data_IF_643299472002
#
_entry.id   IF_643299472002
#
_cell.length_a   1.000
_cell.length_b   1.000
_cell.length_c   1.000
_cell.angle_alpha   90.00
_cell.angle_beta   90.00
_cell.angle_gamma   90.00
#
_symmetry.space_group_name_H-M   'P 1'
#
loop_
_entity.id
_entity.type
_entity.pdbx_description
1 polymer ?
#
# COMPACT_ATOMS: atom_id res chain seq x y z
N UNK A 1 -11.51 -11.63 10.04
CA UNK A 1 -12.59 -10.49 9.55
C UNK A 1 -13.93 -11.92 9.12
N UNK A 2 -15.21 -11.82 8.99
CA UNK A 2 -16.50 -12.79 8.37
C UNK A 2 -16.50 -11.51 7.65
N UNK A 3 -16.57 -11.61 6.53
CA UNK A 3 -16.89 -10.56 4.89
C UNK A 3 -17.28 -11.07 3.75
N UNK A 4 -18.00 -11.19 2.96
CA UNK A 4 -18.03 -11.89 1.89
C UNK A 4 -18.58 -11.14 0.58
N UNK A 5 -18.55 -10.78 -0.63
CA UNK A 5 -18.91 -9.79 -1.78
C UNK A 5 -20.08 -10.32 -2.23
N UNK A 6 -20.61 -11.09 -1.92
CA UNK A 6 -21.80 -11.49 -2.75
C UNK A 6 -22.73 -12.19 -1.66
N UNK A 7 -24.05 -11.57 -1.26
CA UNK A 7 -25.48 -12.66 -0.10
C UNK A 7 -26.50 -11.48 -0.42
N UNK A 8 -26.80 -10.83 -1.49
CA UNK A 8 -28.08 -10.06 -1.80
C UNK A 8 -28.88 -10.24 -2.20
N UNK A 9 -28.96 -12.09 -3.06
CA UNK A 9 -29.94 -12.59 -3.29
C UNK A 9 -30.53 -13.98 -3.33
N UNK A 10 -31.48 -14.75 -3.68
CA UNK A 10 -32.03 -14.94 -3.22
C UNK A 10 -31.51 -16.86 -3.31
N UNK A 11 -31.20 -17.70 -2.70
CA UNK A 11 -29.83 -18.46 -2.52
C UNK A 11 -28.67 -18.14 -2.99
N UNK A 12 -27.71 -17.08 -2.58
CA UNK A 12 -26.69 -17.08 -2.06
C UNK A 12 -26.23 -18.07 -0.67
N UNK A 13 -25.11 -18.02 -0.82
CA UNK A 13 -24.24 -18.80 0.20
C UNK A 13 -24.44 -18.44 1.64
N UNK A 14 -25.05 -18.58 2.44
CA UNK A 14 -24.89 -17.62 3.92
C UNK A 14 -23.66 -17.56 4.60
N UNK A 15 -23.68 -16.86 5.56
CA UNK A 15 -22.05 -16.71 6.38
C UNK A 15 -22.15 -17.29 7.59
N UNK A 16 -23.15 -17.98 8.33
CA UNK A 16 -23.45 -18.38 9.15
C UNK A 16 -22.49 -19.85 9.28
N UNK A 17 -22.14 -20.49 8.51
CA UNK A 17 -20.96 -21.54 8.86
C UNK A 17 -19.62 -20.83 8.95
N UNK A 18 -19.20 -19.60 8.66
CA UNK A 18 -17.89 -18.73 8.94
C UNK A 18 -18.34 -18.32 10.24
N UNK A 19 -19.41 -17.96 10.40
CA UNK A 19 -19.56 -17.26 11.80
C UNK A 19 -19.15 -18.47 12.69
N UNK A 20 -20.38 -19.56 12.77
CA UNK A 20 -19.46 -20.87 13.45
C UNK A 20 -18.26 -21.24 13.77
N UNK A 21 -18.17 -21.73 12.58
CA UNK A 21 -16.00 -21.52 12.84
C UNK A 21 -15.57 -21.02 13.10
N UNK A 22 -15.48 -19.70 12.90
CA UNK A 22 -14.48 -18.38 13.44
C UNK A 22 -14.64 -18.40 15.16
N UNK A 23 -15.97 -18.49 15.83
CA UNK A 23 -16.12 -18.88 16.78
C UNK A 23 -15.62 -20.17 17.40
N UNK A 24 -15.49 -21.24 16.88
CA UNK A 24 -14.81 -22.26 17.58
C UNK A 24 -13.39 -22.26 17.26
N UNK A 25 -13.10 -21.70 16.60
CA UNK A 25 -10.75 -21.46 16.26
C UNK A 25 -10.94 -20.63 17.59
N UNK A 26 -11.03 -19.30 17.24
CA UNK A 26 -10.84 -18.51 18.49
C UNK A 26 -10.84 -19.38 20.13
N UNK A 27 -12.03 -20.18 19.83
CA UNK A 27 -12.19 -20.54 21.46
C UNK A 27 -11.17 -22.08 21.55
N UNK A 28 -10.62 -22.45 20.27
CA UNK A 28 -9.80 -23.54 20.53
C UNK A 28 -8.63 -23.35 20.50
N UNK A 29 -8.11 -22.22 20.55
CA UNK A 29 -6.73 -21.68 20.81
C UNK A 29 -5.99 -21.84 22.40
N UNK A 30 -4.89 -22.20 22.45
CA UNK A 30 -4.10 -22.87 23.71
C UNK A 30 -4.42 -22.00 24.80
N UNK A 31 -4.38 -20.81 24.68
CA UNK A 31 -4.05 -19.37 25.51
C UNK A 31 -4.56 -17.84 24.78
N UNK A 32 -5.27 -17.53 25.57
CA UNK A 32 -5.04 -15.64 24.93
C UNK A 32 -6.41 -15.49 24.58
N UNK A 33 -6.43 -14.64 23.90
CA UNK A 33 -7.82 -13.81 23.52
C UNK A 33 -7.93 -13.49 21.66
N UNK A 34 -9.10 -14.03 21.34
CA UNK A 34 -8.95 -13.73 19.29
C UNK A 34 -9.86 -12.47 19.11
N UNK A 35 -9.39 -11.70 18.38
CA UNK A 35 -10.17 -10.70 17.98
C UNK A 35 -11.07 -11.33 16.76
N UNK A 36 -12.14 -11.22 17.09
CA UNK A 36 -12.91 -11.61 15.76
C UNK A 36 -13.97 -10.40 15.48
N UNK A 37 -13.81 -9.89 13.70
CA UNK A 37 -14.76 -8.77 12.87
C UNK A 37 -15.69 -9.83 12.24
N UNK A 38 -16.87 -9.28 12.25
CA UNK A 38 -18.32 -9.75 11.44
C UNK A 38 -18.68 -8.46 10.79
N UNK A 39 -18.94 -8.10 9.75
CA UNK A 39 -19.50 -7.31 8.30
C UNK A 39 -20.96 -7.72 8.21
N UNK A 40 -21.58 -6.31 8.05
CA UNK A 40 -23.26 -6.37 7.28
C UNK A 40 -24.19 -7.05 8.45
N UNK A 41 -24.06 -6.36 9.66
CA UNK A 41 -24.64 -6.99 11.27
C UNK A 41 -25.80 -6.39 10.97
N UNK A 42 -26.33 -5.51 10.18
CA UNK A 42 -27.53 -4.95 9.94
C UNK A 42 -28.29 -5.89 9.37
N UNK A 43 -27.86 -7.00 8.86
CA UNK A 43 -29.05 -8.27 8.63
C UNK A 43 -29.10 -8.99 9.46
N UNK A 44 -30.05 -9.44 9.89
CA UNK A 44 -30.36 -10.38 10.52
C UNK A 44 -30.30 -11.47 11.00
N UNK A 45 -29.61 -12.54 9.73
CA UNK A 45 -28.98 -13.89 10.04
C UNK A 45 -27.18 -13.41 10.63
N UNK A 46 -26.76 -12.50 10.05
CA UNK A 46 -25.32 -11.88 10.88
C UNK A 46 -25.77 -11.41 12.41
N UNK A 47 -26.09 -10.95 12.43
CA UNK A 47 -26.57 -10.16 13.91
C UNK A 47 -26.89 -11.26 14.88
N UNK A 48 -27.91 -11.79 14.50
CA UNK A 48 -28.05 -13.41 15.48
C UNK A 48 -27.22 -14.32 15.34
N UNK A 49 -26.46 -14.57 14.27
CA UNK A 49 -25.39 -16.01 14.59
C UNK A 49 -24.22 -15.42 14.95
N UNK A 50 -23.78 -13.89 14.95
CA UNK A 50 -22.79 -13.89 15.31
C UNK A 50 -23.02 -13.41 16.94
N UNK A 51 -24.13 -13.07 17.55
CA UNK A 51 -24.33 -13.10 18.92
C UNK A 51 -24.39 -13.81 19.26
N UNK A 52 -25.17 -15.51 18.57
CA UNK A 52 -25.56 -16.53 19.28
C UNK A 52 -23.84 -17.56 19.49
N UNK A 53 -23.42 -17.33 18.43
CA UNK A 53 -22.12 -17.90 18.54
C UNK A 53 -20.93 -17.28 19.28
N UNK A 54 -20.57 -15.98 19.14
CA UNK A 54 -19.61 -15.24 19.49
C UNK A 54 -20.06 -14.77 21.10
N UNK A 55 -21.21 -15.11 21.71
CA UNK A 55 -21.85 -14.31 22.87
C UNK A 55 -21.67 -12.73 22.77
N UNK A 56 -22.70 -12.19 23.09
CA UNK A 56 -23.44 -10.63 23.21
C UNK A 56 -22.08 -10.42 24.09
N UNK A 57 -21.66 -10.70 25.41
CA UNK A 57 -21.09 -10.48 26.47
C UNK A 57 -19.40 -10.63 25.93
N UNK A 58 -18.94 -10.63 24.89
CA UNK A 58 -17.75 -10.78 24.29
C UNK A 58 -17.60 -9.33 23.53
N UNK A 59 -18.41 -8.54 22.96
CA UNK A 59 -18.81 -7.88 21.66
C UNK A 59 -17.90 -6.54 22.45
N UNK A 60 -17.01 -5.91 21.57
CA UNK A 60 -16.30 -4.62 22.37
C UNK A 60 -17.07 -3.66 22.02
N UNK A 61 -17.35 -3.43 20.42
CA UNK A 61 -17.26 -2.88 19.75
C UNK A 61 -18.65 -2.73 18.61
N UNK A 62 -19.06 -1.96 18.02
CA UNK A 62 -20.12 -1.96 16.81
C UNK A 62 -20.13 -0.52 16.64
N UNK A 63 -19.53 -0.88 14.92
CA UNK A 63 -19.04 0.77 14.17
C UNK A 63 -19.58 0.45 12.92
N UNK A 64 -21.36 1.00 12.53
CA UNK A 64 -22.35 0.55 11.76
C UNK A 64 -22.70 -0.62 11.47
N UNK A 65 -22.06 -1.25 10.61
CA UNK A 65 -22.32 -2.69 9.96
C UNK A 65 -21.06 -3.55 10.83
N UNK A 66 -20.25 -2.85 11.08
CA UNK A 66 -19.01 -3.71 11.40
C UNK A 66 -19.00 -3.97 12.84
N UNK A 67 -18.95 -5.01 13.58
CA UNK A 67 -18.67 -5.63 14.98
C UNK A 67 -17.44 -6.05 14.89
N UNK A 68 -16.85 -5.69 16.54
CA UNK A 68 -15.59 -6.80 16.97
C UNK A 68 -16.14 -7.69 18.33
N UNK A 69 -15.42 -8.12 18.39
CA UNK A 69 -15.74 -9.47 19.67
C UNK A 69 -14.34 -9.70 19.93
N UNK A 70 -13.68 -9.64 20.77
CA UNK A 70 -12.59 -10.33 21.53
C UNK A 70 -13.03 -11.36 22.35
N UNK A 71 -12.86 -13.22 21.86
CA UNK A 71 -13.09 -14.03 22.42
C UNK A 71 -11.96 -15.02 22.92
N UNK A 72 -12.06 -15.17 24.10
CA UNK A 72 -11.16 -15.91 25.34
C UNK A 72 -10.90 -17.24 24.76
N UNK A 73 -9.95 -17.86 24.93
CA UNK A 73 -9.66 -19.16 24.85
C UNK A 73 -10.33 -20.53 25.82
N UNK A 74 -10.94 -21.53 25.96
CA UNK A 74 -11.63 -22.45 26.85
C UNK A 74 -10.81 -22.61 27.74
N UNK A 75 -9.37 -22.09 27.40
CA UNK A 75 -8.48 -22.48 29.13
C UNK A 75 -8.62 -21.56 30.03
N UNK A 76 -8.44 -19.67 29.61
CA UNK A 76 -8.28 -18.45 29.51
C UNK A 76 -9.82 -18.52 30.49
N UNK A 77 -10.68 -19.14 29.99
CA UNK A 77 -12.38 -19.06 30.63
C UNK A 77 -12.87 -20.07 31.40
N UNK A 78 -12.37 -20.72 32.39
CA UNK A 78 -12.53 -21.88 33.12
C UNK A 78 -14.01 -21.83 33.31
N UNK A 79 -14.56 -22.90 32.90
CA UNK A 79 -16.17 -23.26 33.06
C UNK A 79 -16.94 -21.98 32.37
N UNK A 80 -16.97 -20.88 31.71
CA UNK A 80 -17.57 -20.38 30.70
C UNK A 80 -17.61 -21.43 29.53
N UNK A 81 -19.42 -21.83 28.95
CA UNK A 81 -19.57 -22.78 27.89
C UNK A 81 -19.22 -21.44 26.85
N UNK A 82 -19.04 -21.98 25.85
CA UNK A 82 -19.51 -21.78 24.50
C UNK A 82 -20.86 -21.33 24.46
N UNK A 83 -20.95 -20.29 24.01
CA UNK A 83 -22.63 -19.55 23.84
C UNK A 83 -23.63 -20.70 22.86
N UNK A 84 -24.00 -21.62 23.23
CA UNK A 84 -25.49 -21.54 22.40
C UNK A 84 -26.33 -20.96 23.71
N UNK A 85 -27.09 -19.37 23.75
CA UNK A 85 -27.93 -20.25 24.97
C UNK A 85 -28.83 -20.83 24.13
N UNK A 86 -29.32 -21.96 25.38
CA UNK A 86 -30.43 -23.24 25.12
C UNK A 86 -31.96 -22.62 24.66
N UNK A 87 -32.05 -20.96 24.20
CA UNK A 87 -33.02 -20.28 24.28
C UNK A 87 -32.72 -19.71 21.92
N UNK A 88 -31.86 -20.64 21.77
CA UNK A 88 -31.37 -20.04 20.44
C UNK A 88 -31.72 -21.44 19.33
N UNK A 89 -30.99 -22.50 19.65
CA UNK A 89 -31.21 -23.78 18.92
C UNK A 89 -32.27 -24.27 19.07
N UNK A 90 -33.69 -23.87 19.95
CA UNK A 90 -35.12 -24.27 19.73
C UNK A 90 -35.67 -22.89 18.93
N UNK A 91 -35.39 -22.10 19.10
CA UNK A 91 -35.84 -20.83 18.23
C UNK A 91 -35.09 -20.65 16.32
N UNK A 92 -33.97 -21.09 16.40
CA UNK A 92 -33.50 -21.21 15.08
C UNK A 92 -34.27 -22.74 14.34
N UNK A 93 -34.45 -23.72 15.05
CA UNK A 93 -35.34 -25.28 14.72
C UNK A 93 -36.31 -24.47 14.07
N UNK A 94 -37.66 -23.68 14.68
CA UNK A 94 -38.30 -22.86 14.32
C UNK A 94 -38.61 -21.87 13.04
N UNK A 95 -37.93 -20.87 13.19
CA UNK A 95 -37.91 -19.71 12.59
C UNK A 95 -37.30 -20.31 11.22
N UNK A 96 -36.33 -20.95 10.78
CA UNK A 96 -35.50 -21.62 9.53
C UNK A 96 -35.59 -22.60 9.07
N UNK A 97 -36.32 -23.25 9.60
CA UNK A 97 -36.67 -25.13 8.64
C UNK A 97 -35.73 -26.08 8.41
N UNK A 98 -34.87 -26.58 8.95
CA UNK A 98 -33.91 -27.57 8.28
C UNK A 98 -33.76 -28.02 7.12
N UNK A 99 -33.58 -27.49 5.82
CA UNK A 99 -33.40 -28.31 5.18
C UNK A 99 -31.91 -28.69 5.40
N UNK A 100 -31.07 -29.38 5.90
CA UNK A 100 -29.48 -29.51 5.49
C UNK A 100 -28.41 -29.30 5.91
N UNK A 101 -28.60 -30.04 7.56
CA UNK A 101 -27.43 -30.10 8.52
C UNK A 101 -27.65 -31.98 8.98
N UNK A 102 -27.29 -32.73 8.25
CA UNK A 102 -26.93 -33.94 8.66
C UNK A 102 -25.93 -34.49 9.75
N UNK A 103 -25.28 -33.75 10.24
CA UNK A 103 -23.90 -34.24 10.91
C UNK A 103 -24.07 -33.30 12.92
N UNK A 104 -24.84 -32.89 13.21
CA UNK A 104 -25.45 -32.00 14.37
C UNK A 104 -25.90 -33.22 15.57
N UNK A 105 -27.19 -34.31 14.97
CA UNK A 105 -28.06 -35.33 15.52
C UNK A 105 -27.29 -36.62 16.16
N UNK A 106 -25.71 -36.55 15.67
CA UNK A 106 -25.09 -38.22 15.42
C UNK A 106 -24.34 -38.42 16.56
N UNK A 107 -24.05 -37.51 17.95
CA UNK A 107 -23.19 -37.13 19.12
C UNK A 107 -23.83 -37.72 20.38
N UNK A 108 -25.26 -38.01 20.16
CA UNK A 108 -25.95 -38.69 21.25
C UNK A 108 -26.47 -39.78 20.80
N UNK A 109 -26.01 -40.88 21.45
CA UNK A 109 -26.89 -42.73 21.29
C UNK A 109 -26.95 -42.99 19.63
N UNK A 110 -25.94 -44.11 19.82
CA UNK A 110 -26.45 -45.30 19.79
C UNK A 110 -25.39 -46.18 19.45
N UNK A 111 -25.22 -47.48 20.33
CA UNK A 111 -24.28 -48.72 20.21
C UNK A 111 -25.31 -49.47 19.66
N UNK A 112 -24.72 -49.96 18.29
CA UNK A 112 -24.66 -51.66 17.95
C UNK A 112 -24.03 -51.33 16.47
N UNK A 113 -23.13 -52.66 16.54
CA UNK A 113 -22.39 -52.87 15.52
C UNK A 113 -23.12 -53.96 14.15
N UNK A 114 -23.43 -53.89 12.96
CA UNK A 114 -23.69 -54.61 12.35
C UNK A 114 -23.51 -54.14 10.68
N UNK A 115 -23.11 -54.89 9.92
CA UNK A 115 -22.71 -54.55 8.39
C UNK A 115 -21.90 -53.12 7.72
N UNK A 116 -20.43 -53.39 8.65
CA UNK A 116 -19.45 -52.28 8.69
C UNK A 116 -18.63 -53.62 7.46
N UNK A 117 -18.91 -54.30 6.95
CA UNK A 117 -17.64 -55.27 6.36
C UNK A 117 -18.11 -55.29 4.74
N UNK A 118 -19.72 -54.91 4.52
CA UNK A 118 -20.00 -54.60 2.48
C UNK A 118 -19.16 -53.46 2.37
N UNK A 119 -18.99 -52.26 3.24
CA UNK A 119 -18.87 -50.68 3.00
C UNK A 119 -17.23 -50.93 3.00
N UNK A 120 -16.21 -51.73 3.00
CA UNK A 120 -14.90 -51.96 3.03
C UNK A 120 -14.28 -52.13 1.35
N UNK A 121 -15.22 -52.85 0.81
CA UNK A 121 -14.61 -54.00 -0.46
C UNK A 121 -15.46 -52.51 -1.62
N UNK A 122 -16.42 -52.23 -1.85
CA UNK A 122 -17.30 -51.24 -2.57
C UNK A 122 -16.60 -49.94 -2.90
N UNK A 123 -16.44 -49.16 -2.15
CA UNK A 123 -15.69 -48.15 -2.06
C UNK A 123 -14.55 -47.65 -2.84
N UNK A 124 -13.12 -48.83 -2.06
CA UNK A 124 -12.07 -48.86 -2.87
C UNK A 124 -12.31 -49.25 -4.56
N UNK A 125 -12.81 -49.63 -5.07
CA UNK A 125 -12.65 -50.64 -6.33
C UNK A 125 -13.81 -49.21 -6.89
N UNK A 126 -14.27 -48.70 -6.24
CA UNK A 126 -15.57 -47.51 -7.54
C UNK A 126 -14.33 -46.20 -7.79
N UNK A 127 -12.84 -46.41 -6.55
CA UNK A 127 -12.01 -44.85 -6.53
C UNK A 127 -11.39 -45.52 -7.11
N UNK A 128 -10.62 -47.00 -7.53
CA UNK A 128 -9.84 -47.60 -8.45
C UNK A 128 -10.29 -47.28 -9.82
N UNK A 129 -11.54 -47.66 -10.43
CA UNK A 129 -12.04 -46.76 -11.59
C UNK A 129 -11.84 -45.53 -11.99
N UNK A 130 -12.15 -44.52 -11.09
CA UNK A 130 -12.24 -43.21 -11.51
C UNK A 130 -11.21 -42.89 -11.47
N UNK A 131 -9.94 -43.31 -11.09
CA UNK A 131 -8.51 -43.21 -10.93
C UNK A 131 -7.70 -43.53 -12.48
N UNK A 132 -8.21 -44.59 -13.22
CA UNK A 132 -8.02 -45.16 -13.79
C UNK A 132 -8.65 -44.64 -15.31
N UNK A 133 -10.13 -43.74 -15.13
CA UNK A 133 -10.56 -43.07 -16.31
C UNK A 133 -10.01 -41.59 -16.25
N UNK A 134 -9.46 -41.07 -15.19
CA UNK A 134 -8.67 -39.70 -15.01
C UNK A 134 -7.24 -39.52 -15.53
N UNK A 135 -6.60 -41.03 -15.39
CA UNK A 135 -5.19 -40.86 -15.83
C UNK A 135 -4.71 -41.00 -17.12
N UNK A 136 -5.50 -40.77 -18.04
CA UNK A 136 -5.59 -40.63 -19.78
C UNK A 136 -5.49 -39.00 -20.20
N UNK A 137 -5.92 -37.83 -18.82
CA UNK A 137 -5.53 -36.41 -19.59
C UNK A 137 -3.84 -35.99 -18.83
N UNK A 138 -2.93 -36.22 -19.33
CA UNK A 138 -1.46 -35.88 -19.23
C UNK A 138 -1.49 -34.45 -18.99
N UNK A 139 -0.80 -34.15 -17.63
CA UNK A 139 0.19 -33.52 -18.27
C UNK A 139 0.39 -31.61 -17.94
N UNK A 140 0.75 -30.95 -17.67
CA UNK A 140 2.13 -30.63 -17.00
C UNK A 140 2.11 -30.11 -15.73
N UNK A 141 3.08 -30.09 -15.06
CA UNK A 141 3.79 -29.34 -13.98
C UNK A 141 4.12 -27.73 -13.60
N UNK A 142 3.41 -27.59 -12.76
CA UNK A 142 4.05 -26.48 -12.29
C UNK A 142 4.48 -26.32 -10.66
N UNK A 143 5.94 -26.98 -10.65
CA UNK A 143 6.31 -27.04 -9.06
C UNK A 143 6.47 -25.21 -8.10
N UNK A 144 5.42 -25.19 -7.05
CA UNK A 144 6.20 -24.47 -5.92
C UNK A 144 6.65 -25.26 -4.83
N UNK A 145 7.71 -25.29 -4.16
CA UNK A 145 7.28 -25.39 -2.56
C UNK A 145 7.83 -23.83 -2.06
N UNK A 146 7.66 -23.04 -1.62
CA UNK A 146 7.03 -22.58 -0.23
C UNK A 146 8.64 -21.62 -0.10
N UNK A 147 7.67 -20.21 0.05
CA UNK A 147 7.95 -19.79 1.87
C UNK A 147 6.53 -18.65 1.88
N UNK A 148 5.89 -19.06 2.88
CA UNK A 148 5.33 -18.37 4.12
C UNK A 148 5.45 -16.47 3.80
N UNK A 149 4.29 -15.73 3.41
CA UNK A 149 3.11 -15.61 4.44
C UNK A 149 3.76 -14.79 5.71
N UNK A 150 2.69 -13.48 5.81
CA UNK A 150 2.67 -12.57 6.94
C UNK A 150 2.25 -11.19 6.70
N UNK A 151 1.09 -11.31 5.70
CA UNK A 151 -0.07 -10.57 6.29
C UNK A 151 -0.20 -9.98 7.61
N UNK A 152 -0.14 -8.34 7.41
CA UNK A 152 -1.65 -7.95 7.70
C UNK A 152 -2.00 -7.88 9.36
N UNK A 153 -2.34 -6.45 9.77
CA UNK A 153 -3.42 -5.63 9.19
C UNK A 153 -3.92 -5.05 10.26
N UNK A 154 -4.35 -3.37 9.95
CA UNK A 154 -5.01 -2.87 11.02
C UNK A 154 -5.65 -2.81 12.03
N UNK A 155 -6.11 -1.55 12.62
CA UNK A 155 -7.27 -1.00 13.47
C UNK A 155 -7.81 -0.02 13.54
N UNK A 156 -8.00 1.00 13.05
CA UNK A 156 -9.77 1.07 13.42
C UNK A 156 -9.62 2.58 14.72
N UNK A 157 -10.27 3.63 14.16
CA UNK A 157 -10.67 5.13 15.14
C UNK A 157 -10.92 4.67 16.62
N UNK A 158 -10.63 6.00 17.44
CA UNK A 158 -11.05 6.32 18.98
C UNK A 158 -10.58 7.58 19.52
N UNK A 159 -11.36 8.66 19.56
CA UNK A 159 -11.08 9.19 20.60
C UNK A 159 -10.12 10.74 20.41
N UNK A 160 -10.19 11.74 20.52
CA UNK A 160 -9.33 13.22 20.25
C UNK A 160 -8.24 12.98 21.42
N UNK A 161 -6.62 12.67 20.94
CA UNK A 161 -6.16 11.68 21.30
C UNK A 161 -4.92 13.19 20.97
N UNK A 162 -4.55 13.99 21.87
CA UNK A 162 -3.32 15.04 21.66
C UNK A 162 -2.03 13.96 21.27
N UNK A 163 -1.59 13.66 19.88
CA UNK A 163 -0.79 12.96 19.56
C UNK A 163 0.28 13.36 20.31
N UNK A 164 1.20 13.52 21.47
CA UNK A 164 2.71 13.10 22.08
C UNK A 164 2.75 12.01 21.04
N UNK A 165 4.39 12.34 20.26
CA UNK A 165 4.73 11.47 19.30
C UNK A 165 5.75 10.75 20.30
N UNK A 166 5.48 9.87 21.12
CA UNK A 166 6.21 9.25 21.44
C UNK A 166 6.48 7.32 21.58
N UNK A 167 6.26 6.86 20.33
CA UNK A 167 6.82 5.95 19.75
C UNK A 167 8.05 5.22 19.84
N UNK A 168 9.12 5.57 20.54
CA UNK A 168 10.10 4.97 20.76
C UNK A 168 10.37 3.85 20.19
N UNK A 169 10.57 4.01 19.04
CA UNK A 169 11.35 2.64 17.89
C UNK A 169 12.74 3.66 18.05
N UNK A 170 13.41 3.39 19.17
CA UNK A 170 14.70 4.46 19.07
C UNK A 170 15.78 3.63 19.85
N UNK A 171 17.11 2.79 19.23
CA UNK A 171 17.79 2.17 19.18
C UNK A 171 18.20 1.18 19.81
N UNK A 172 18.38 -0.35 19.80
CA UNK A 172 18.92 -1.16 20.12
C UNK A 172 19.44 -1.85 18.94
N UNK A 173 20.50 -2.92 18.91
CA UNK A 173 21.77 -3.86 17.78
C UNK A 173 20.43 -4.15 17.08
N UNK A 174 21.46 -4.40 15.73
CA UNK A 174 20.04 -5.27 14.32
C UNK A 174 19.71 -6.15 14.70
N UNK A 175 19.37 -6.86 15.58
CA UNK A 175 18.89 -8.02 15.34
C UNK A 175 17.70 -8.34 15.97
N UNK A 176 16.66 -7.42 16.62
CA UNK A 176 14.73 -7.31 16.38
C UNK A 176 14.31 -6.75 15.81
N UNK A 177 14.24 -7.27 14.23
CA UNK A 177 12.91 -7.00 13.37
C UNK A 177 11.81 -6.66 14.05
N UNK A 178 11.54 -5.02 13.81
CA UNK A 178 9.88 -4.72 14.28
C UNK A 178 9.32 -5.68 13.22
N UNK A 179 8.55 -6.25 13.78
CA UNK A 179 7.61 -7.52 12.57
C UNK A 179 6.05 -6.46 12.41
N UNK A 180 5.98 -5.40 13.41
CA UNK A 180 5.02 -4.72 12.87
C UNK A 180 4.98 -3.57 12.01
N UNK A 181 3.26 -3.32 11.00
CA UNK A 181 3.37 -2.73 9.76
C UNK A 181 3.59 -1.39 10.04
N UNK A 182 4.50 -0.72 9.03
CA UNK A 182 4.47 0.31 9.30
C UNK A 182 3.72 1.08 9.27
N UNK A 183 3.43 2.60 10.29
CA UNK A 183 2.53 3.53 10.32
C UNK A 183 2.11 4.35 9.13
N UNK A 184 3.13 4.63 7.84
CA UNK A 184 3.17 5.18 7.03
C UNK A 184 2.53 4.17 5.72
N UNK A 185 2.41 3.04 5.87
CA UNK A 185 2.19 1.59 4.83
C UNK A 185 0.32 1.70 5.30
N UNK A 186 -0.14 1.91 6.91
CA UNK A 186 -1.10 1.63 7.22
C UNK A 186 -2.65 2.45 7.27
N UNK A 187 -1.55 3.90 7.07
CA UNK A 187 -2.16 5.19 6.51
C UNK A 187 -2.73 5.60 5.51
N UNK A 188 -1.48 5.35 4.53
CA UNK A 188 -1.65 4.90 2.56
C UNK A 188 -2.53 3.85 2.24
N UNK A 189 -2.52 2.41 2.75
CA UNK A 189 -3.60 1.11 2.70
C UNK A 189 -5.23 1.86 3.31
N UNK A 190 -5.24 2.66 4.34
CA UNK A 190 -6.69 2.98 4.48
C UNK A 190 -6.71 3.75 3.53
N UNK A 191 -6.41 5.22 3.64
CA UNK A 191 -6.73 6.37 2.42
C UNK A 191 -6.96 5.83 1.14
N UNK A 192 -6.69 5.28 0.44
CA UNK A 192 -7.00 4.70 -0.71
C UNK A 192 -7.52 3.69 -1.16
N UNK A 193 -7.86 2.80 0.14
CA UNK A 193 -8.90 1.72 0.08
C UNK A 193 -10.20 2.42 0.83
N UNK A 194 -10.43 3.66 0.73
CA UNK A 194 -11.59 4.43 1.66
C UNK A 194 -12.17 5.56 0.65
N UNK A 195 -10.94 5.70 -0.13
CA UNK A 195 -11.49 7.15 -0.96
C UNK A 195 -11.64 7.07 -2.09
N UNK A 196 -12.05 8.11 -2.52
CA UNK A 196 -12.66 8.03 -4.41
C UNK A 196 -11.57 8.76 -5.21
N UNK A 197 -10.11 8.65 -4.49
CA UNK A 197 -9.02 9.67 -4.35
C UNK A 197 -7.94 8.69 -4.99
N UNK A 198 -7.84 9.34 -6.55
CA UNK A 198 -6.65 8.19 -7.03
C UNK A 198 -5.71 9.10 -7.71
N UNK A 199 -4.12 8.45 -7.55
CA UNK A 199 -3.31 9.02 -8.09
C UNK A 199 -3.28 9.82 -9.50
N UNK A 200 -2.67 10.49 -10.21
CA UNK A 200 -2.48 11.13 -11.63
C UNK A 200 -1.95 10.18 -12.40
N UNK A 201 -0.94 9.79 -12.07
CA UNK A 201 -0.02 8.37 -13.02
C UNK A 201 -0.80 7.24 -12.91
N UNK A 202 -0.65 6.48 -13.68
CA UNK A 202 -1.55 5.28 -14.02
C UNK A 202 -0.71 4.39 -13.39
N UNK A 203 -1.12 2.65 -12.85
CA UNK A 203 -0.54 1.67 -12.68
C UNK A 203 0.60 1.44 -13.21
N UNK A 204 0.99 1.72 -14.50
CA UNK A 204 2.07 0.99 -15.01
C UNK A 204 3.24 2.40 -14.95
N UNK A 205 2.72 3.30 -14.90
CA UNK A 205 4.00 4.84 -15.05
C UNK A 205 4.12 4.69 -13.21
N UNK A 206 3.19 4.45 -12.08
CA UNK A 206 3.63 4.51 -10.65
C UNK A 206 4.56 2.82 -10.73
N UNK A 207 4.38 1.71 -11.22
CA UNK A 207 5.12 0.54 -11.31
C UNK A 207 6.72 0.78 -11.67
N UNK A 208 7.38 1.92 -12.52
CA UNK A 208 8.29 2.11 -13.04
C UNK A 208 9.23 2.17 -11.46
N UNK A 209 8.78 3.40 -11.01
CA UNK A 209 9.35 4.60 -10.27
C UNK A 209 9.08 3.39 -8.72
N UNK A 210 7.64 2.94 -8.18
CA UNK A 210 7.81 1.46 -7.48
C UNK A 210 8.88 0.57 -7.30
N UNK A 211 9.24 0.00 -8.82
CA UNK A 211 10.32 -1.30 -8.93
C UNK A 211 11.43 -0.22 -8.34
N UNK A 212 12.41 0.76 -8.41
CA UNK A 212 13.23 1.53 -8.09
C UNK A 212 13.23 1.29 -6.53
N UNK A 213 12.09 2.10 -6.03
CA UNK A 213 11.93 1.95 -4.39
C UNK A 213 11.99 0.60 -3.78
N UNK A 214 11.19 0.01 -4.14
CA UNK A 214 11.39 -1.75 -3.57
C UNK A 214 13.24 -2.18 -3.86
N UNK A 215 14.13 -1.55 -4.36
CA UNK A 215 15.55 -2.01 -4.58
C UNK A 215 16.36 -0.81 -3.78
N UNK A 216 15.86 -0.07 -3.63
CA UNK A 216 16.81 1.11 -3.27
C UNK A 216 16.21 1.54 -1.76
N UNK A 217 14.75 1.73 -1.47
CA UNK A 217 14.47 2.02 -0.31
C UNK A 217 14.71 1.25 1.25
N UNK A 218 15.15 1.84 2.33
CA UNK A 218 14.80 3.15 2.62
C UNK A 218 16.04 3.88 1.88
N UNK A 219 16.25 5.33 1.28
CA UNK A 219 16.52 6.13 0.88
C UNK A 219 16.14 7.95 0.65
N UNK A 220 16.84 8.79 0.13
CA UNK A 220 16.59 10.03 0.09
C UNK A 220 16.04 9.92 -1.32
N UNK A 221 14.35 10.66 -1.33
CA UNK A 221 13.80 10.56 -1.92
C UNK A 221 12.96 12.02 -2.24
N UNK A 222 13.54 12.76 -3.05
CA UNK A 222 13.04 14.42 -3.34
C UNK A 222 11.69 14.36 -4.50
N UNK A 223 10.18 14.72 -4.27
CA UNK A 223 9.31 15.03 -5.11
C UNK A 223 9.55 16.60 -5.10
N UNK A 224 9.69 16.80 -6.23
CA UNK A 224 8.76 18.11 -7.09
C UNK A 224 7.37 18.07 -6.79
N UNK A 225 6.66 18.69 -6.79
CA UNK A 225 5.03 18.43 -6.74
C UNK A 225 4.59 17.21 -5.05
N UNK A 226 3.23 18.06 -4.53
CA UNK A 226 2.51 17.60 -3.30
C UNK A 226 1.42 17.47 -3.88
N UNK A 227 0.68 16.17 -3.76
CA UNK A 227 -0.19 15.63 -4.50
C UNK A 227 -1.04 14.50 -4.23
N UNK A 228 -2.52 13.68 -4.32
CA UNK A 228 -2.85 12.78 -4.08
C UNK A 228 -1.84 11.28 -3.99
N UNK A 229 -0.50 11.58 -4.80
CA UNK A 229 0.16 10.74 -4.75
C UNK A 229 1.20 10.34 -3.23
N UNK A 230 1.48 11.47 -3.06
CA UNK A 230 2.42 11.83 -2.14
C UNK A 230 2.62 10.83 -0.79
N UNK A 231 1.33 10.58 -0.10
CA UNK A 231 0.75 9.33 0.54
C UNK A 231 1.48 8.02 0.25
N UNK A 232 1.34 7.92 -0.92
CA UNK A 232 1.73 6.67 -1.56
C UNK A 232 3.51 6.81 -1.64
N UNK A 233 4.09 7.67 -2.10
CA UNK A 233 5.38 7.84 -2.06
C UNK A 233 6.02 7.99 -0.83
N UNK A 234 5.46 8.35 0.32
CA UNK A 234 6.42 8.10 1.12
C UNK A 234 6.16 6.64 2.20
N UNK A 235 5.04 6.14 1.80
CA UNK A 235 4.75 4.66 2.17
C UNK A 235 5.88 3.86 1.47
N UNK A 236 5.87 3.98 0.37
CA UNK A 236 7.05 3.21 -0.71
C UNK A 236 8.39 3.11 -0.13
N UNK A 237 8.15 4.25 0.23
CA UNK A 237 10.10 4.43 0.81
C UNK A 237 10.16 4.56 2.44
N UNK A 238 9.40 3.61 2.83
CA UNK A 238 9.15 3.51 4.22
C UNK A 238 10.78 3.27 5.26
N UNK A 239 10.88 4.21 6.28
CA UNK A 239 12.41 4.30 6.63
C UNK A 239 13.24 5.14 5.87
N UNK A 240 12.87 5.93 5.51
CA UNK A 240 13.53 6.73 4.14
C UNK A 240 13.37 8.23 4.38
N UNK A 241 13.67 9.17 4.01
CA UNK A 241 13.24 10.50 3.81
C UNK A 241 12.59 10.76 2.60
N UNK A 242 11.43 11.63 2.64
CA UNK A 242 10.49 12.03 1.47
C UNK A 242 10.16 13.22 1.49
N UNK A 243 10.69 14.12 0.40
CA UNK A 243 10.53 15.40 0.87
C UNK A 243 9.37 15.96 -0.76
N UNK A 244 8.71 16.59 0.00
CA UNK A 244 7.97 17.38 -1.33
C UNK A 244 8.07 18.54 -1.74
N UNK A 245 8.15 19.10 -2.84
CA UNK A 245 8.12 20.72 -2.89
C UNK A 245 7.18 21.16 -3.81
N UNK A 246 6.62 22.02 -3.39
CA UNK A 246 4.94 22.59 -3.88
C UNK A 246 4.86 24.40 -3.90
N UNK A 247 4.28 24.41 -4.94
CA UNK A 247 4.27 25.92 -5.51
C UNK A 247 3.20 26.63 -4.87
N UNK A 248 1.96 25.85 -4.23
CA UNK A 248 0.47 25.97 -3.97
C UNK A 248 0.89 26.42 -1.93
N UNK A 249 1.32 27.40 -0.96
CA UNK A 249 1.13 27.55 0.37
C UNK A 249 -0.50 26.81 0.86
N UNK A 250 -1.50 27.42 0.06
CA UNK A 250 -3.14 26.94 0.72
C UNK A 250 -2.83 25.51 0.26
N UNK A 251 -2.13 24.71 -0.77
CA UNK A 251 -2.37 23.20 -1.12
C UNK A 251 -1.74 22.39 0.03
N UNK A 252 -0.52 23.11 0.77
CA UNK A 252 0.51 22.65 1.48
C UNK A 252 -0.55 22.58 2.80
N UNK A 253 -1.15 23.59 3.53
CA UNK A 253 -1.83 23.85 4.29
C UNK A 253 -2.74 22.41 4.11
N UNK A 254 -3.55 22.43 3.09
CA UNK A 254 -4.52 21.36 2.91
C UNK A 254 -3.96 19.74 3.05
N UNK A 255 -2.98 19.80 2.96
CA UNK A 255 -2.83 18.23 2.36
C UNK A 255 -1.92 18.00 3.52
N UNK A 256 -1.38 18.64 4.43
CA UNK A 256 -0.32 18.51 5.73
C UNK A 256 -1.39 18.58 7.01
N UNK A 257 -2.55 18.99 6.66
CA UNK A 257 -3.51 19.10 8.09
C UNK A 257 -4.12 17.94 8.13
N UNK A 258 -4.19 16.97 6.56
CA UNK A 258 -4.93 16.07 6.48
C UNK A 258 -3.49 14.61 6.49
N UNK A 259 -2.48 14.82 6.51
CA UNK A 259 -1.65 13.73 6.52
C UNK A 259 -0.05 14.77 6.97
N UNK A 260 -0.16 14.83 8.30
CA UNK A 260 0.95 15.77 9.13
C UNK A 260 2.47 14.86 9.54
N UNK A 261 2.89 13.37 8.78
CA UNK A 261 3.82 12.96 8.23
C UNK A 261 4.39 13.63 7.06
N UNK A 262 4.01 13.83 6.35
CA UNK A 262 4.50 14.69 4.90
C UNK A 262 5.33 15.67 5.27
N UNK A 263 6.73 15.87 4.73
CA UNK A 263 7.76 16.78 4.96
C UNK A 263 7.48 17.45 3.56
N UNK A 264 7.11 18.56 3.11
CA UNK A 264 6.67 19.10 2.43
C UNK A 264 7.03 20.59 2.55
N UNK A 265 7.53 21.40 1.70
CA UNK A 265 8.32 23.01 1.57
C UNK A 265 7.67 23.65 0.09
N UNK A 266 7.38 24.67 0.59
CA UNK A 266 6.75 26.27 -0.28
C UNK A 266 8.04 25.97 -1.61
N UNK A 267 7.83 26.41 -2.96
CA UNK A 267 9.18 26.68 -3.31
C UNK A 267 8.25 27.53 -4.17
N UNK A 268 8.82 28.86 -4.94
CA UNK A 268 8.62 30.20 -5.77
C UNK A 268 8.78 29.37 -7.18
N UNK A 269 8.18 29.19 -8.54
CA UNK A 269 9.08 29.08 -9.68
C UNK A 269 8.92 30.31 -10.14
N UNK A 270 9.70 31.15 -10.60
CA UNK A 270 10.25 32.03 -11.18
C UNK A 270 9.62 32.33 -13.18
N UNK A 271 9.87 30.77 -13.70
CA UNK A 271 9.56 30.66 -14.87
C UNK A 271 8.81 30.74 -15.49
N UNK A 272 8.07 30.75 -16.81
CA UNK A 272 6.77 30.65 -17.09
C UNK A 272 6.79 29.70 -18.71
N UNK A 273 5.69 28.40 -18.88
CA UNK A 273 5.74 27.88 -19.92
C UNK A 273 6.17 28.68 -21.55
N UNK A 274 5.78 29.92 -21.65
CA UNK A 274 5.71 30.47 -22.41
C UNK A 274 7.27 31.08 -22.91
N UNK A 275 8.04 31.06 -21.74
CA UNK A 275 9.55 31.34 -22.08
C UNK A 275 10.19 29.94 -22.49
N UNK A 276 9.81 28.95 -22.28
CA UNK A 276 10.16 27.47 -22.77
C UNK A 276 11.61 27.88 -23.50
N UNK A 277 11.32 28.49 -25.10
CA UNK A 277 12.19 28.02 -26.12
C UNK A 277 13.53 28.96 -25.69
N UNK A 278 13.19 30.03 -25.38
CA UNK A 278 14.34 31.36 -24.75
C UNK A 278 15.03 30.32 -23.72
N UNK A 279 14.07 29.91 -22.37
CA UNK A 279 15.15 29.13 -21.84
C UNK A 279 15.60 28.21 -22.37
N UNK A 280 15.67 27.59 -23.24
CA UNK A 280 16.28 26.68 -23.67
C UNK A 280 17.08 26.99 -24.34
N UNK A 281 17.21 28.17 -24.75
CA UNK A 281 18.75 28.36 -25.19
C UNK A 281 19.60 29.52 -24.60
N UNK A 282 18.83 29.58 -23.65
CA UNK A 282 19.73 30.12 -22.31
C UNK A 282 20.35 28.45 -21.42
N UNK A 283 19.90 27.43 -21.17
CA UNK A 283 20.46 26.65 -20.67
C UNK A 283 21.57 25.85 -21.35
N UNK A 284 22.16 26.18 -22.74
CA UNK A 284 22.79 26.13 -23.75
C UNK A 284 24.25 27.00 -23.44
N UNK A 285 23.94 27.89 -22.73
CA UNK A 285 25.32 28.92 -22.16
C UNK A 285 25.91 28.42 -21.29
N UNK A 286 27.28 29.06 -21.21
CA UNK A 286 28.23 27.71 -20.90
C UNK A 286 27.90 28.06 -18.80
N UNK A 287 27.42 28.82 -18.27
CA UNK A 287 27.24 28.93 -17.38
C UNK A 287 26.59 28.17 -16.55
N UNK A 288 25.40 27.52 -17.28
CA UNK A 288 24.05 26.27 -17.16
C UNK A 288 25.17 25.25 -17.74
N UNK A 289 26.47 24.74 -17.53
CA UNK A 289 26.90 23.60 -17.84
C UNK A 289 28.05 22.98 -17.05
N UNK A 290 28.31 24.22 -15.77
CA UNK A 290 29.20 24.42 -14.97
C UNK A 290 28.06 23.54 -13.82
N UNK A 291 28.94 22.04 -13.60
CA UNK A 291 28.18 21.19 -12.62
C UNK A 291 28.76 21.63 -10.87
N UNK A 292 28.00 21.90 -10.04
CA UNK A 292 28.47 22.76 -8.57
C UNK A 292 27.01 22.72 -7.87
N UNK A 293 27.49 23.91 -6.54
CA UNK A 293 26.39 23.83 -6.12
C UNK A 293 25.11 24.89 -6.82
N UNK A 294 24.16 24.37 -7.05
CA UNK A 294 23.17 24.91 -7.54
C UNK A 294 22.71 26.52 -6.73
N UNK A 295 22.93 26.65 -5.59
CA UNK A 295 22.43 28.14 -4.75
C UNK A 295 23.31 29.07 -5.71
N UNK A 296 24.60 28.59 -5.68
CA UNK A 296 25.46 29.64 -6.46
C UNK A 296 25.51 29.56 -8.50
N UNK A 297 24.39 28.90 -8.89
CA UNK A 297 24.19 28.61 -10.29
C UNK A 297 24.19 30.23 -10.78
N UNK A 298 24.66 30.79 -11.96
CA UNK A 298 24.73 32.06 -12.71
C UNK A 298 22.91 31.76 -13.63
N UNK A 299 22.55 30.30 -13.57
CA UNK A 299 21.73 29.79 -15.17
C UNK A 299 20.49 30.34 -14.46
N UNK A 300 19.31 30.96 -15.17
CA UNK A 300 18.35 31.35 -14.85
C UNK A 300 17.23 30.25 -14.74
N UNK A 301 18.09 29.32 -14.71
CA UNK A 301 16.91 27.99 -14.51
C UNK A 301 17.42 26.96 -13.10
N UNK A 302 18.28 28.28 -12.72
CA UNK A 302 18.75 27.63 -11.51
C UNK A 302 17.66 27.76 -10.56
N UNK A 303 16.79 26.81 -9.71
CA UNK A 303 15.99 27.33 -8.57
C UNK A 303 15.97 27.60 -7.68
N UNK A 304 15.98 29.37 -7.15
CA UNK A 304 16.27 29.90 -5.87
C UNK A 304 15.71 30.02 -4.67
N UNK A 305 14.37 29.10 -4.68
CA UNK A 305 13.48 29.58 -3.53
C UNK A 305 13.02 27.63 -2.61
N UNK A 306 14.38 27.44 -3.17
CA UNK A 306 14.37 26.02 -2.56
C UNK A 306 14.80 26.18 -1.48
N UNK A 307 14.80 25.28 -0.02
CA UNK A 307 15.18 26.16 0.92
C UNK A 307 17.00 24.78 0.94
N UNK A 308 17.59 25.91 1.56
CA UNK A 308 19.22 25.35 1.42
C UNK A 308 19.33 24.18 1.92
N UNK A 309 18.60 22.95 3.12
CA UNK A 309 19.23 22.10 3.56
C UNK A 309 18.91 20.92 2.21
N UNK A 310 17.85 21.47 1.43
CA UNK A 310 17.16 20.21 0.87
C UNK A 310 18.73 19.92 -0.93
N UNK A 311 19.29 21.12 -0.87
CA UNK A 311 20.69 20.98 -1.26
C UNK A 311 22.13 20.28 -1.02
N UNK A 312 21.46 20.14 0.10
CA UNK A 312 22.56 19.33 1.10
C UNK A 312 22.69 17.87 1.28
N UNK A 313 21.77 17.32 0.72
CA UNK A 313 21.25 16.13 0.92
C UNK A 313 21.78 15.38 -0.61
N UNK A 314 22.16 14.38 -0.28
CA UNK A 314 22.30 13.65 -1.66
C UNK A 314 21.34 12.68 -1.88
N UNK A 315 20.44 12.79 -2.81
CA UNK A 315 19.44 12.22 -3.46
C UNK A 315 19.40 11.13 -4.33
N UNK A 316 19.18 9.90 -3.62
CA UNK A 316 18.69 8.88 -4.51
C UNK A 316 18.13 8.47 -5.44
N UNK A 317 16.55 9.19 -5.28
CA UNK A 317 15.78 9.43 -6.16
C UNK A 317 15.02 10.93 -6.22
N UNK A 318 14.67 11.31 -7.49
CA UNK A 318 13.83 12.67 -7.60
C UNK A 318 12.79 12.74 -8.89
N UNK A 319 11.90 12.66 -8.30
CA UNK A 319 10.61 12.85 -9.22
C UNK A 319 10.21 14.59 -9.70
N UNK A 320 9.74 14.62 -10.74
CA UNK A 320 9.76 16.18 -11.42
C UNK A 320 7.95 15.76 -12.12
N UNK A 321 7.40 16.22 -10.91
CA UNK A 321 5.86 16.11 -11.54
C UNK A 321 5.10 17.50 -11.14
N UNK A 322 6.13 18.53 -10.55
CA UNK A 322 5.72 19.46 -10.32
C UNK A 322 6.76 21.27 -11.02
N UNK A 323 6.15 22.13 -11.43
CA UNK A 323 5.38 22.63 -10.99
C UNK A 323 4.11 22.47 -12.12
N UNK A 324 2.72 23.23 -12.16
CA UNK A 324 1.39 22.65 -13.00
C UNK A 324 1.80 22.55 -14.51
N UNK A 325 2.48 23.86 -14.83
CA UNK A 325 3.13 23.72 -16.43
C UNK A 325 1.48 23.40 -17.22
N UNK A 326 0.48 23.47 -17.02
CA UNK A 326 -0.37 23.18 -17.95
C UNK A 326 -0.77 24.31 -19.10
N UNK A 327 -0.73 25.67 -18.73
CA UNK A 327 -1.10 27.43 -19.68
C UNK A 327 0.36 27.97 -20.12
N UNK A 328 0.34 28.34 -20.73
CA UNK A 328 1.49 29.46 -21.08
C UNK A 328 1.79 30.24 -20.28
N UNK A 329 0.94 30.62 -19.29
CA UNK A 329 1.42 32.01 -18.61
C UNK A 329 1.75 31.15 -17.11
N UNK A 330 1.82 30.05 -17.10
CA UNK A 330 2.06 28.80 -15.34
C UNK A 330 3.56 28.94 -15.71
N UNK A 331 3.38 28.62 -13.83
CA UNK A 331 4.86 28.19 -13.72
C UNK A 331 5.07 26.74 -14.70
N UNK A 332 6.47 26.64 -15.35
CA UNK A 332 6.65 25.32 -16.21
C UNK A 332 7.57 24.33 -15.40
N UNK A 333 8.24 23.26 -15.52
CA UNK A 333 8.82 22.14 -15.19
C UNK A 333 10.31 22.77 -16.04
N UNK A 334 10.87 23.44 -16.51
CA UNK A 334 12.07 23.73 -17.06
C UNK A 334 12.77 23.99 -15.80
N UNK A 335 12.42 24.50 -15.07
CA UNK A 335 13.71 25.23 -13.43
C UNK A 335 13.43 23.56 -12.83
N UNK A 336 12.38 22.78 -12.68
CA UNK A 336 12.79 21.85 -11.87
C UNK A 336 13.71 20.70 -12.44
N UNK A 337 13.44 20.69 -13.73
CA UNK A 337 14.32 19.54 -14.60
C UNK A 337 15.27 19.75 -14.26
N UNK A 338 15.94 21.02 -14.69
CA UNK A 338 17.23 21.75 -14.74
C UNK A 338 17.61 21.51 -13.49
N UNK A 339 17.12 21.80 -12.71
CA UNK A 339 18.20 21.91 -11.00
C UNK A 339 17.95 20.40 -10.30
N UNK A 340 16.43 19.73 -10.62
CA UNK A 340 17.14 18.01 -10.14
C UNK A 340 18.10 17.35 -11.23
N UNK A 341 18.33 17.92 -12.41
CA UNK A 341 19.26 17.08 -13.25
C UNK A 341 20.90 17.97 -12.47
N UNK A 342 20.97 18.69 -12.36
CA UNK A 342 21.98 19.39 -11.58
C UNK A 342 22.62 18.80 -10.28
N UNK A 343 21.56 18.65 -9.67
CA UNK A 343 21.72 18.08 -8.37
C UNK A 343 22.06 16.67 -8.30
N UNK A 344 21.62 16.09 -8.75
CA UNK A 344 21.77 14.79 -9.41
C UNK A 344 23.47 14.19 -10.43
N UNK A 345 23.93 15.31 -10.90
CA UNK A 345 24.93 15.04 -11.03
C UNK A 345 26.02 15.81 -10.26
N UNK A 346 25.72 16.78 -9.28
CA UNK A 346 26.51 17.18 -8.40
C UNK A 346 26.82 16.15 -7.03
N UNK A 347 26.24 14.93 -7.12
CA UNK A 347 26.26 14.01 -6.33
C UNK A 347 27.52 13.56 -6.33
N UNK A 348 28.12 13.37 -4.96
CA UNK A 348 29.97 13.00 -4.47
C UNK A 348 29.84 11.49 -5.58
N UNK A 349 29.39 10.78 -5.37
CA UNK A 349 29.77 9.33 -6.05
C UNK A 349 28.34 8.39 -5.77
N UNK A 350 28.48 7.54 -6.83
CA UNK A 350 27.45 6.78 -7.72
C UNK A 350 26.60 7.46 -8.37
N UNK A 351 24.85 6.73 -8.51
CA UNK A 351 24.45 7.46 -9.71
C UNK A 351 22.98 7.11 -9.08
N UNK A 352 22.20 8.69 -9.24
CA UNK A 352 20.72 9.18 -9.17
C UNK A 352 19.68 8.71 -10.12
N UNK A 353 18.60 8.28 -9.93
CA UNK A 353 17.41 7.76 -10.24
C UNK A 353 16.31 9.11 -10.83
N UNK A 354 16.24 9.56 -11.72
CA UNK A 354 15.57 10.84 -11.72
C UNK A 354 14.29 10.67 -12.70
N UNK A 355 13.50 11.05 -12.57
CA UNK A 355 11.85 10.52 -13.17
C UNK A 355 11.41 11.89 -13.75
N UNK A 356 10.53 12.49 -14.65
CA UNK A 356 10.02 13.21 -15.06
C UNK A 356 8.46 12.71 -15.37
N UNK A 357 7.49 13.12 -15.19
CA UNK A 357 6.15 12.73 -15.80
C UNK A 357 5.81 13.98 -16.75
N UNK A 358 4.56 13.58 -17.42
CA UNK A 358 3.94 14.65 -18.60
C UNK A 358 4.82 14.89 -19.21
N UNK A 359 5.83 13.56 -19.88
CA UNK A 359 6.51 13.73 -21.09
C UNK A 359 6.02 13.68 -22.37
N UNK A 360 4.36 13.57 -22.71
CA UNK A 360 3.53 13.77 -23.61
C UNK A 360 3.54 15.76 -23.81
N UNK A 361 3.65 16.71 -23.14
CA UNK A 361 4.65 17.58 -23.18
C UNK A 361 5.46 17.81 -23.83
N UNK A 362 5.77 19.17 -24.37
CA UNK A 362 7.05 19.83 -25.24
C UNK A 362 7.52 20.44 -24.24
N UNK A 363 7.40 21.09 -23.50
CA UNK A 363 8.62 21.26 -22.24
C UNK A 363 9.22 20.09 -21.86
N UNK A 364 8.23 19.51 -21.10
CA UNK A 364 8.87 18.46 -20.27
C UNK A 364 10.13 17.18 -21.02
N UNK A 365 9.21 17.23 -22.42
CA UNK A 365 9.97 16.44 -23.35
C UNK A 365 11.27 17.05 -23.50
N UNK A 366 11.64 18.06 -24.22
CA UNK A 366 12.59 18.75 -24.67
C UNK A 366 13.21 18.65 -23.11
N UNK A 367 13.30 19.05 -22.63
CA UNK A 367 13.95 19.62 -21.62
C UNK A 367 14.35 18.26 -20.97
N UNK A 368 13.79 17.47 -20.70
CA UNK A 368 14.18 16.18 -19.98
C UNK A 368 15.63 15.55 -20.59
N UNK A 369 15.67 15.50 -21.88
CA UNK A 369 16.36 14.64 -23.06
C UNK A 369 17.78 15.82 -22.90
N UNK A 370 17.21 16.95 -23.38
CA UNK A 370 18.59 18.20 -23.22
C UNK A 370 19.27 18.09 -21.81
N UNK A 371 18.36 18.35 -20.58
CA UNK A 371 19.30 18.39 -20.02
C UNK A 371 19.74 17.56 -18.81
N UNK A 372 19.20 16.27 -18.82
CA UNK A 372 19.42 14.63 -18.32
C UNK A 372 20.24 14.32 -19.02
N UNK A 373 20.79 14.36 -20.47
CA UNK A 373 21.19 13.47 -21.12
C UNK A 373 20.17 12.06 -21.86
N UNK A 374 19.62 12.34 -23.15
CA UNK A 374 19.22 11.36 -23.88
C UNK A 374 20.27 9.91 -23.52
N UNK A 375 20.97 10.10 -23.44
CA UNK A 375 21.80 8.92 -23.20
C UNK A 375 21.79 8.03 -22.01
N UNK A 376 21.02 8.79 -20.90
CA UNK A 376 21.03 8.16 -19.10
C UNK A 376 19.52 7.63 -18.83
N UNK A 377 18.58 7.95 -20.70
CA UNK A 377 17.38 7.46 -20.34
C UNK A 377 17.50 6.15 -20.32
N UNK A 378 16.73 5.44 -18.92
CA UNK A 378 16.33 3.42 -19.11
C UNK A 378 15.27 3.11 -19.15
N UNK A 379 14.21 4.22 -19.36
CA UNK A 379 12.56 3.82 -19.64
C UNK A 379 12.02 4.79 -20.03
N UNK A 380 10.68 4.96 -20.92
CA UNK A 380 9.54 5.41 -20.85
C UNK A 380 8.46 4.29 -20.54
N UNK A 381 7.27 4.81 -19.98
CA UNK A 381 6.14 4.24 -19.87
C UNK A 381 4.97 5.28 -19.67
N UNK A 382 3.94 5.08 -20.51
CA UNK A 382 3.32 6.39 -20.65
C UNK A 382 3.45 7.64 -20.67
N UNK A 383 3.55 8.73 -19.60
CA UNK A 383 3.82 9.93 -19.85
C UNK A 383 4.72 9.62 -18.69
N UNK A 384 5.44 8.96 -18.15
CA UNK A 384 6.36 8.97 -17.43
C UNK A 384 7.54 8.45 -18.28
N UNK A 385 8.93 9.48 -17.95
CA UNK A 385 10.43 8.86 -18.36
C UNK A 385 10.98 9.04 -16.65
N UNK A 386 12.23 7.55 -17.03
CA UNK A 386 13.32 7.13 -15.85
C UNK A 386 14.65 7.75 -16.51
N UNK A 387 15.45 8.54 -15.76
CA UNK A 387 16.94 8.33 -16.08
C UNK A 387 17.81 7.25 -14.72
N UNK A 388 18.63 7.75 -15.29
CA UNK A 388 19.81 7.13 -14.25
C UNK A 388 21.03 7.82 -14.67
N UNK A 389 21.12 9.17 -13.64
CA UNK A 389 22.12 10.10 -13.86
C UNK A 389 23.64 9.76 -13.04
N UNK A 390 24.71 9.73 -13.30
CA UNK A 390 25.70 9.67 -12.51
C UNK A 390 26.42 10.55 -12.35
N UNK A 391 27.48 10.74 -11.53
CA UNK A 391 28.26 11.69 -10.81
C UNK A 391 29.20 12.16 -11.68
N UNK A 392 28.94 13.44 -11.86
CA UNK A 392 30.27 14.17 -12.83
C UNK A 392 31.54 13.70 -12.16
N UNK A 393 32.14 13.37 -11.00
CA UNK A 393 33.19 13.49 -10.36
C UNK A 393 33.57 11.94 -11.05
N UNK A 394 32.71 10.96 -11.56
CA UNK A 394 33.09 9.35 -11.58
C UNK A 394 33.59 9.39 -12.64
N UNK A 395 33.49 10.26 -13.38
CA UNK A 395 34.05 10.53 -15.25
C UNK A 395 34.30 11.73 -15.34
N UNK A 396 35.35 11.81 -14.74
CA UNK A 396 36.33 13.75 -14.98
C UNK A 396 36.00 13.84 -16.65
N UNK A 397 35.83 14.79 -16.81
CA UNK A 397 35.38 15.50 -18.07
C UNK A 397 34.06 15.69 -19.08
N UNK A 398 33.26 14.89 -18.78
CA UNK A 398 32.06 15.07 -19.02
C UNK A 398 31.11 16.02 -18.48
N UNK A 399 31.02 17.25 -19.54
CA UNK A 399 29.82 18.48 -18.57
C UNK A 399 28.51 18.27 -18.81
N UNK A 400 27.95 18.71 -18.14
CA UNK A 400 26.22 18.45 -17.61
C UNK A 400 25.72 19.08 -19.40
N UNK A 401 24.37 18.35 -19.26
CA UNK A 401 23.84 18.07 -20.86
C UNK A 401 23.55 19.51 -20.92
N UNK A 402 23.42 20.18 -22.19
CA UNK A 402 22.67 21.54 -22.09
C UNK A 402 21.39 21.45 -22.67
#
# INVERSE_FOLDING_TARGET
MVDAPTGYFLGAPGRMGAIYTVGMMARNRKEGETDVFVHDVDRKVEDKFSKAFWCEGYMRQQEGRLRHFTIPSHRSSLGKPFCPSYSLTKNLKNQFGFMGFPHIEKILITQNPLNLKLLFLGVPLAFLLIVILRSNLSSSQQDQITIRQGISSKASSIGEIQTNPTTKCLSTPPTSSCTKIPPSLVQALIHYSTSNITPQQTLKEISVTAQVLQRRSPCNFLVFGLGHDSLMWSALNHGGRTVFLEEDQAWIKKVTSTFPSLESYHVEYDTKVSQADDLMKVGQLEECRVVGDVRLSKCKLALKGVPNDIFEVEWDLIMVDAPTGYFLGAPGRMGAIYTAGMMARNRKEGETDVFVHDVDREVEDKFSKAFWCEAYMRQQEGRLRHFTIPSHRSSLGKPFCP
#
